data_IF_534226660961
#
_entry.id   IF_534226660961
#
_cell.length_a   1.000
_cell.length_b   1.000
_cell.length_c   1.000
_cell.angle_alpha   90.00
_cell.angle_beta   90.00
_cell.angle_gamma   90.00
#
_symmetry.space_group_name_H-M   'P 1'
#
loop_
_entity.id
_entity.type
_entity.pdbx_description
1 polymer ?
#
# COMPACT_ATOMS: atom_id res chain seq x y z
N UNK A 1 18.45 0.85 2.17
CA UNK A 1 17.93 1.30 0.81
C UNK A 1 17.47 3.03 1.27
N UNK A 2 18.73 3.82 1.16
CA UNK A 2 18.96 5.07 1.79
C UNK A 2 18.35 6.53 0.92
N UNK A 3 17.74 5.91 -0.31
CA UNK A 3 16.89 6.72 -1.37
C UNK A 3 15.10 7.60 -0.72
N UNK A 4 14.77 8.58 -0.28
CA UNK A 4 13.14 8.85 -0.48
C UNK A 4 12.47 8.24 -1.59
N UNK A 5 11.23 7.39 -1.36
CA UNK A 5 10.14 7.42 -2.11
C UNK A 5 9.81 8.44 -2.56
N UNK A 6 9.69 8.30 -3.95
CA UNK A 6 8.22 9.67 -4.81
C UNK A 6 7.07 9.27 -4.75
N UNK A 7 6.39 10.05 -5.15
CA UNK A 7 4.65 9.83 -5.14
C UNK A 7 4.61 8.58 -5.84
N UNK A 8 5.41 8.17 -6.85
CA UNK A 8 5.08 7.38 -8.49
C UNK A 8 5.53 6.35 -7.77
N UNK A 9 6.68 6.05 -6.51
CA UNK A 9 7.33 4.56 -6.34
C UNK A 9 6.41 4.41 -5.25
N UNK A 10 5.78 5.14 -4.28
CA UNK A 10 4.93 5.18 -3.64
C UNK A 10 3.55 4.30 -3.89
N UNK A 11 2.93 5.13 -5.33
CA UNK A 11 1.59 4.03 -5.70
C UNK A 11 2.04 3.11 -5.87
N UNK A 12 3.36 2.39 -6.79
CA UNK A 12 3.51 1.28 -7.04
C UNK A 12 3.84 0.23 -5.52
N UNK A 13 4.23 0.73 -5.03
CA UNK A 13 4.59 -0.15 -3.99
C UNK A 13 3.13 -0.38 -2.72
N UNK A 14 2.16 0.68 -3.15
CA UNK A 14 0.90 0.55 -2.58
C UNK A 14 0.25 -0.64 -2.98
N UNK A 15 -0.11 -0.15 -4.77
CA UNK A 15 -0.77 -0.93 -5.46
C UNK A 15 0.18 -3.02 -5.25
N UNK A 16 0.98 -3.04 -5.29
CA UNK A 16 1.92 -4.30 -4.80
C UNK A 16 1.46 -5.24 -3.63
N UNK A 17 1.68 -3.67 -3.12
CA UNK A 17 1.64 -4.66 -1.30
C UNK A 17 0.32 -5.64 -1.46
N UNK A 18 -0.92 -5.54 -1.92
CA UNK A 18 -1.93 -6.31 -2.10
C UNK A 18 -1.91 -7.62 -2.50
N UNK A 19 -0.73 -7.67 -3.55
CA UNK A 19 -0.65 -9.01 -3.46
C UNK A 19 0.68 -9.74 -3.39
N UNK A 20 1.32 -9.08 -2.39
CA UNK A 20 3.08 -9.53 -1.96
C UNK A 20 2.87 -9.11 -0.41
N UNK A 21 3.80 -9.36 0.53
CA UNK A 21 3.66 -8.65 1.40
C UNK A 21 4.75 -8.27 1.28
N UNK A 22 5.26 -6.33 1.60
CA UNK A 22 6.12 -5.52 1.65
C UNK A 22 7.39 -6.21 2.83
N UNK A 23 8.56 -6.30 2.33
CA UNK A 23 9.58 -6.02 3.16
C UNK A 23 9.62 -4.86 4.18
N UNK A 24 10.51 -5.17 5.10
CA UNK A 24 10.55 -4.21 6.27
C UNK A 24 10.87 -2.57 6.18
N UNK A 25 11.93 -2.87 5.15
CA UNK A 25 12.18 -1.34 4.13
C UNK A 25 11.66 -1.12 3.54
N UNK A 26 10.66 -1.67 2.84
CA UNK A 26 9.29 -0.83 2.25
C UNK A 26 8.64 -0.54 2.74
N UNK A 27 7.82 -1.06 4.09
CA UNK A 27 7.42 -0.54 5.02
C UNK A 27 7.70 0.86 5.23
N UNK A 28 9.23 0.69 6.05
CA UNK A 28 9.48 1.77 6.64
C UNK A 28 9.65 3.02 5.98
N UNK A 29 10.03 2.76 4.70
CA UNK A 29 10.39 3.83 3.42
C UNK A 29 8.51 4.78 3.24
N UNK A 30 7.29 3.34 3.13
CA UNK A 30 6.34 3.96 2.70
C UNK A 30 5.56 5.08 4.11
N UNK A 31 6.16 4.40 5.12
CA UNK A 31 5.12 4.92 6.34
C UNK A 31 6.00 6.63 6.85
N UNK A 32 7.17 6.53 6.22
CA UNK A 32 7.97 7.80 6.09
C UNK A 32 7.34 8.76 5.37
N UNK A 33 7.33 7.94 4.01
CA UNK A 33 6.64 9.03 2.92
C UNK A 33 4.98 9.07 3.30
N UNK A 34 4.37 9.04 3.41
CA UNK A 34 2.84 8.92 4.14
C UNK A 34 2.76 10.24 4.92
N UNK A 35 3.89 10.66 6.08
CA UNK A 35 3.63 11.05 7.25
C UNK A 35 3.44 12.43 6.80
N UNK A 36 4.58 12.57 5.47
CA UNK A 36 4.85 13.97 4.64
C UNK A 36 4.23 14.64 3.61
N UNK A 37 3.78 13.76 2.45
CA UNK A 37 2.71 13.63 1.81
C UNK A 37 1.46 13.19 1.57
N UNK A 38 0.18 14.14 1.59
CA UNK A 38 -0.66 13.92 2.13
C UNK A 38 -1.49 13.53 0.97
N UNK A 39 -1.48 13.96 -0.13
CA UNK A 39 -2.31 13.11 -1.25
C UNK A 39 -1.78 11.48 -1.62
N UNK A 40 -0.40 11.04 -0.78
CA UNK A 40 -0.41 9.69 -0.94
C UNK A 40 -0.52 8.97 0.29
N UNK A 41 -1.19 9.84 1.34
CA UNK A 41 -1.65 9.40 2.88
C UNK A 41 -3.23 9.00 2.04
N UNK A 42 -3.92 10.18 1.33
CA UNK A 42 -5.32 9.95 0.99
C UNK A 42 -5.56 9.20 0.05
N UNK A 43 -4.86 8.75 -0.94
CA UNK A 43 -4.33 7.86 -2.12
C UNK A 43 -4.17 6.05 -1.48
N UNK A 44 -3.40 6.29 -0.14
CA UNK A 44 -3.26 4.89 0.27
C UNK A 44 -4.57 4.04 0.51
N UNK A 45 -4.96 5.18 1.92
CA UNK A 45 -6.81 5.30 2.51
C UNK A 45 -7.30 4.45 0.91
N UNK A 46 -7.93 4.85 0.33
CA UNK A 46 -8.45 4.33 -0.96
C UNK A 46 -8.28 3.17 -1.34
N UNK A 47 -6.78 3.13 -1.72
CA UNK A 47 -6.73 1.53 -1.85
C UNK A 47 -6.66 0.54 -1.19
N UNK A 48 -6.54 0.81 0.18
CA UNK A 48 -7.00 -0.13 0.95
C UNK A 48 -8.88 0.02 1.20
N UNK A 49 -9.52 0.50 1.23
CA UNK A 49 -11.01 0.74 1.05
C UNK A 49 -11.31 -0.24 0.00
N UNK A 50 -10.58 0.01 -0.94
CA UNK A 50 -10.87 -0.71 -2.55
C UNK A 50 -10.75 -2.14 -2.78
N UNK A 51 -9.44 -2.80 -1.95
CA UNK A 51 -9.00 -4.01 -2.03
C UNK A 51 -9.64 -4.78 -0.70
N UNK A 52 -9.94 -4.20 0.53
CA UNK A 52 -11.18 -4.83 1.31
C UNK A 52 -12.37 -4.93 0.60
N UNK A 53 -13.06 -4.05 -0.60
CA UNK A 53 -14.43 -4.50 -1.05
C UNK A 53 -13.65 -5.57 -2.15
N UNK A 54 -12.75 -5.69 -2.84
CA UNK A 54 -12.16 -6.68 -3.75
C UNK A 54 -11.92 -8.03 -2.96
N UNK A 55 -11.53 -7.83 -1.63
CA UNK A 55 -11.50 -9.22 -1.04
C UNK A 55 -12.72 -10.07 -0.84
N UNK A 56 -13.92 -9.04 -0.05
CA UNK A 56 -14.83 -9.58 0.24
C UNK A 56 -15.80 -10.19 -1.23
N UNK A 57 -15.61 -9.66 -2.10
CA UNK A 57 -16.11 -9.90 -3.36
C UNK A 57 -15.61 -11.36 -4.09
N UNK A 58 -14.54 -11.18 -3.93
CA UNK A 58 -13.45 -12.43 -4.25
C UNK A 58 -13.27 -13.54 -3.45
N UNK A 59 -13.85 -13.57 -1.95
CA UNK A 59 -13.81 -14.51 -0.91
C UNK A 59 -12.35 -14.56 -0.58
N UNK A 60 -11.45 -13.83 -1.06
CA UNK A 60 -10.24 -13.85 -0.84
C UNK A 60 -9.89 -14.08 0.86
N UNK A 61 -9.06 -15.23 1.40
CA UNK A 61 -9.01 -15.51 2.33
C UNK A 61 -10.27 -16.28 3.46
N UNK A 62 -11.22 -16.66 2.27
CA UNK A 62 -12.09 -17.97 3.19
C UNK A 62 -11.38 -19.21 2.61
N UNK A 63 -11.23 -19.99 3.68
CA UNK A 63 -10.76 -21.14 3.10
C UNK A 63 -11.79 -22.57 3.36
N UNK A 64 -11.98 -23.05 2.28
CA UNK A 64 -13.22 -23.75 1.98
C UNK A 64 -13.80 -25.09 3.47
#
# INVERSE_FOLDING_TARGET
MNKPLTCRETTYLVISARDEALKREQLDALNAHLQTCSYCRVANAQFGALYAQLDALLARGVQP
#
